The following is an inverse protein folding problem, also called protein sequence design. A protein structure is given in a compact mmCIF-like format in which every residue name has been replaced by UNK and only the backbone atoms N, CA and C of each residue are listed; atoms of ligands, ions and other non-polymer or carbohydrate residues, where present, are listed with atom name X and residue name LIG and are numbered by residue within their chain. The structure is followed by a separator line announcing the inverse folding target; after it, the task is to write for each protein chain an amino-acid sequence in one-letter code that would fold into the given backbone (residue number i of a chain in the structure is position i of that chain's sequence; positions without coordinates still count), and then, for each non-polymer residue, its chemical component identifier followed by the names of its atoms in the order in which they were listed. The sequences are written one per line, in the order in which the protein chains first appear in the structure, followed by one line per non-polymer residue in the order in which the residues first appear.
data_IF_291397766265
#
_entry.id   IF_291397766265
#
_cell.length_a   1.000
_cell.length_b   1.000
_cell.length_c   1.000
_cell.angle_alpha   90.00
_cell.angle_beta   90.00
_cell.angle_gamma   90.00
#
_symmetry.space_group_name_H-M   'P 1'
#
loop_
_entity.id
_entity.type
_entity.pdbx_description
1 polymer ?
#
# COMPACT_ATOMS: atom_id res chain seq x y z
N UNK A 1 37.55 5.27 45.75
CA UNK A 1 37.79 4.58 44.36
C UNK A 1 37.17 5.90 43.85
N UNK A 2 37.63 6.56 42.67
CA UNK A 2 37.64 7.47 41.91
C UNK A 2 36.32 7.56 40.86
N UNK A 3 35.92 8.67 40.63
CA UNK A 3 35.00 9.15 39.74
C UNK A 3 35.04 7.95 38.39
N UNK A 4 36.39 8.56 37.65
CA UNK A 4 36.16 7.81 36.84
C UNK A 4 36.01 6.43 36.74
N UNK A 5 36.95 5.68 37.77
CA UNK A 5 36.24 4.02 38.09
C UNK A 5 35.16 3.48 38.34
N UNK A 6 34.33 4.54 39.17
CA UNK A 6 32.69 4.35 38.93
C UNK A 6 31.91 4.66 37.75
N UNK A 7 32.42 5.77 36.82
CA UNK A 7 31.57 5.60 35.62
C UNK A 7 31.86 4.20 34.74
N UNK A 8 33.23 4.23 34.49
CA UNK A 8 33.63 2.58 34.07
C UNK A 8 33.12 1.88 34.49
N UNK A 9 32.46 1.46 35.54
CA UNK A 9 32.07 0.08 36.46
C UNK A 9 30.33 0.66 35.83
N UNK A 10 29.90 1.71 35.68
CA UNK A 10 28.45 2.17 35.24
C UNK A 10 28.28 1.27 33.67
N UNK A 11 29.63 1.91 32.52
CA UNK A 11 29.50 1.82 31.36
C UNK A 11 29.84 0.48 30.88
N UNK A 12 30.32 -0.37 32.27
CA UNK A 12 30.38 -1.69 31.22
C UNK A 12 28.95 -2.35 32.02
N UNK A 13 28.19 -2.18 32.77
CA UNK A 13 27.42 -2.75 33.03
C UNK A 13 25.69 -2.31 32.19
N UNK A 14 26.08 -1.34 31.55
CA UNK A 14 25.34 -0.74 30.47
C UNK A 14 26.01 -1.31 29.12
N UNK A 15 26.71 -1.72 28.71
CA UNK A 15 27.72 -2.56 27.63
C UNK A 15 26.93 -4.27 27.86
N UNK A 16 26.94 -4.31 29.27
CA UNK A 16 26.76 -5.97 29.71
C UNK A 16 25.07 -5.83 29.44
N UNK A 17 24.41 -4.87 29.31
CA UNK A 17 22.86 -4.60 29.65
C UNK A 17 22.35 -5.03 30.71
N UNK A 18 22.65 -4.83 32.15
CA UNK A 18 22.77 -5.03 33.24
C UNK A 18 21.83 -3.50 34.12
N UNK A 19 21.80 -2.38 33.26
CA UNK A 19 21.33 -1.23 34.05
C UNK A 19 20.17 -0.77 32.93
N UNK A 20 18.35 -0.77 33.86
CA UNK A 20 17.77 -0.53 33.36
C UNK A 20 17.58 1.47 33.10
N UNK A 21 16.43 1.28 31.74
CA UNK A 21 16.30 3.00 31.40
C UNK A 21 16.40 4.29 32.44
N UNK A 22 15.42 3.82 33.74
CA UNK A 22 15.60 4.59 34.22
C UNK A 22 16.64 4.64 35.40
N UNK A 23 17.52 3.86 35.79
CA UNK A 23 18.28 3.53 36.60
C UNK A 23 19.84 4.42 35.74
N UNK A 24 19.47 4.07 34.58
CA UNK A 24 20.64 4.96 33.71
C UNK A 24 20.51 6.46 34.14
N UNK A 25 19.03 7.00 33.43
CA UNK A 25 18.83 8.17 33.87
C UNK A 25 19.09 9.05 34.87
N UNK A 26 18.75 8.56 36.20
CA UNK A 26 18.79 8.77 37.37
C UNK A 26 20.32 8.96 37.86
N UNK A 27 21.36 8.26 37.51
CA UNK A 27 22.65 7.72 37.47
C UNK A 27 23.24 9.47 36.86
N UNK A 28 23.16 9.22 35.14
CA UNK A 28 23.96 10.28 34.15
C UNK A 28 22.87 11.72 35.19
N UNK A 29 21.93 12.05 35.05
CA UNK A 29 21.41 13.09 36.16
C UNK A 29 22.42 13.68 37.18
N UNK A 30 22.46 12.63 38.24
CA UNK A 30 22.97 12.97 39.30
C UNK A 30 24.91 13.01 39.19
N UNK A 31 25.17 12.32 38.35
CA UNK A 31 26.76 12.69 37.86
C UNK A 31 27.03 13.57 36.83
N UNK A 32 26.09 14.48 36.23
CA UNK A 32 25.71 15.24 34.82
C UNK A 32 27.28 16.38 34.88
N UNK A 33 27.57 17.35 36.08
CA UNK A 33 28.59 17.70 36.48
C UNK A 33 30.00 17.08 36.17
N UNK A 34 30.04 16.42 36.78
CA UNK A 34 31.42 15.27 36.78
C UNK A 34 31.72 14.55 35.52
N UNK A 35 30.60 14.62 35.20
CA UNK A 35 30.38 13.66 33.39
C UNK A 35 30.83 14.89 32.49
N UNK A 36 31.02 16.26 32.57
CA UNK A 36 30.79 17.38 31.64
C UNK A 36 32.50 17.30 31.84
N UNK A 37 33.04 17.04 33.22
CA UNK A 37 34.75 17.03 33.15
C UNK A 37 35.00 15.67 32.62
N UNK A 38 34.45 14.81 32.99
CA UNK A 38 35.23 13.34 32.59
C UNK A 38 35.10 13.16 31.05
N UNK A 39 33.83 13.90 30.24
CA UNK A 39 33.46 13.32 28.58
C UNK A 39 33.73 14.35 28.29
N UNK A 40 34.17 13.98 26.81
CA UNK A 40 34.31 15.25 25.75
C UNK A 40 32.56 15.69 25.04
N UNK A 41 32.58 16.75 24.38
CA UNK A 41 30.92 16.72 23.86
C UNK A 41 30.61 15.83 23.23
N UNK A 42 31.81 14.81 22.10
CA UNK A 42 31.10 14.04 21.54
C UNK A 42 30.61 12.83 21.95
N UNK A 43 31.15 12.25 22.99
CA UNK A 43 30.75 11.12 23.58
C UNK A 43 29.69 11.54 24.38
N UNK A 44 29.42 12.79 25.42
CA UNK A 44 27.98 12.78 25.83
C UNK A 44 27.08 12.73 24.75
N UNK A 45 27.29 13.82 23.88
CA UNK A 45 25.97 13.45 22.72
C UNK A 45 25.79 12.15 22.53
N UNK A 46 27.01 11.03 22.18
CA UNK A 46 26.74 9.96 21.57
C UNK A 46 26.03 9.11 22.66
N UNK A 47 26.35 8.87 23.81
CA UNK A 47 26.14 8.29 24.77
C UNK A 47 24.20 8.62 25.49
N UNK A 48 24.38 10.02 25.67
CA UNK A 48 23.16 10.40 26.27
C UNK A 48 22.73 11.45 24.85
N UNK A 49 21.68 11.19 23.66
CA UNK A 49 21.93 12.40 22.89
C UNK A 49 20.19 13.19 23.18
N UNK A 50 20.09 14.26 22.72
CA UNK A 50 19.49 15.16 23.40
C UNK A 50 18.02 15.05 23.29
N UNK A 51 17.46 14.05 22.58
CA UNK A 51 16.10 13.50 22.79
C UNK A 51 15.80 12.41 23.44
N UNK A 52 16.95 12.26 24.23
CA UNK A 52 16.80 10.94 25.22
C UNK A 52 15.67 10.26 26.27
N UNK A 53 15.32 9.72 26.54
CA UNK A 53 14.12 8.90 27.32
C UNK A 53 14.31 8.04 27.98
N UNK A 54 13.88 7.49 28.96
CA UNK A 54 13.98 6.67 30.05
C UNK A 54 13.27 4.93 28.70
N UNK A 55 13.87 4.61 27.82
CA UNK A 55 13.21 3.62 26.64
C UNK A 55 14.35 2.57 26.58
N UNK A 56 13.67 1.40 25.91
CA UNK A 56 14.87 0.89 25.52
C UNK A 56 15.86 0.79 24.18
N UNK A 57 14.92 1.21 23.13
CA UNK A 57 15.34 1.97 22.22
C UNK A 57 16.36 3.17 22.18
N UNK A 58 16.47 4.23 23.14
CA UNK A 58 17.62 4.79 23.47
C UNK A 58 18.51 4.58 24.20
N UNK A 59 18.80 3.13 25.12
CA UNK A 59 19.45 2.08 25.69
C UNK A 59 20.47 1.62 24.66
N UNK A 60 19.66 1.66 23.12
CA UNK A 60 20.46 0.88 22.62
C UNK A 60 21.48 1.86 21.79
N UNK A 61 20.92 3.50 21.45
CA UNK A 61 22.24 4.62 21.56
C UNK A 61 23.38 4.44 22.51
N UNK A 62 22.46 5.00 23.89
CA UNK A 62 23.30 4.86 24.78
C UNK A 62 24.71 3.82 24.66
N UNK A 63 24.40 2.43 24.84
CA UNK A 63 25.03 1.06 24.21
C UNK A 63 26.02 0.90 23.26
N UNK A 64 25.90 1.68 22.13
CA UNK A 64 26.67 1.61 21.02
C UNK A 64 27.82 3.07 21.59
N UNK A 65 27.05 4.31 21.95
CA UNK A 65 28.13 5.34 22.27
C UNK A 65 29.13 4.92 23.21
N UNK A 66 28.69 4.17 24.20
CA UNK A 66 29.46 3.79 25.49
C UNK A 66 30.60 2.45 24.69
N UNK A 67 30.40 1.66 23.69
CA UNK A 67 31.32 0.47 23.56
C UNK A 67 32.26 1.80 22.65
N UNK A 68 31.67 2.50 22.07
CA UNK A 68 32.61 3.56 21.26
C UNK A 68 33.73 4.46 22.15
N UNK A 69 33.37 5.17 23.22
CA UNK A 69 34.00 5.32 23.84
C UNK A 69 35.00 4.61 24.72
N UNK A 70 35.09 3.27 24.42
CA UNK A 70 35.85 1.95 25.19
C UNK A 70 36.58 1.60 23.47
N UNK A 71 36.00 1.65 23.00
CA UNK A 71 37.00 1.69 21.24
C UNK A 71 37.99 2.58 21.27
N UNK A 72 37.45 3.81 20.99
CA UNK A 72 38.20 5.20 20.83
C UNK A 72 39.36 5.05 22.08
N UNK A 73 39.56 4.15 23.23
CA UNK A 73 40.62 4.41 24.42
C UNK A 73 41.37 3.35 23.87
N UNK A 74 40.96 2.37 22.50
CA UNK A 74 41.89 1.53 22.33
C UNK A 74 41.91 -0.15 23.38
N UNK A 75 40.11 -0.03 23.74
CA UNK A 75 39.86 -1.63 24.48
C UNK A 75 38.46 -1.46 24.34
N UNK A 76 38.22 -1.92 22.97
CA UNK A 76 36.78 -2.53 22.50
C UNK A 76 36.09 -3.59 23.44
N UNK A 77 35.15 -3.08 23.93
CA UNK A 77 34.18 -4.33 24.29
C UNK A 77 33.17 -5.35 23.61
N UNK A 78 32.46 -6.17 23.83
CA UNK A 78 31.89 -6.46 23.17
C UNK A 78 30.06 -5.87 23.57
N UNK A 79 29.06 -5.77 23.03
CA UNK A 79 27.31 -5.38 23.34
C UNK A 79 27.22 -6.32 23.82
N UNK A 80 26.12 -6.79 24.67
CA UNK A 80 25.23 -7.69 25.51
C UNK A 80 23.92 -7.18 23.53
N UNK A 81 23.12 -8.43 23.45
CA UNK A 81 21.85 -7.86 22.60
C UNK A 81 20.46 -7.39 23.57
N UNK A 82 20.77 -7.61 24.91
CA UNK A 82 19.61 -7.22 25.96
C UNK A 82 18.66 -6.27 25.15
N UNK A 83 19.45 -4.90 24.90
CA UNK A 83 18.70 -3.80 24.71
C UNK A 83 17.97 -3.46 23.67
N UNK A 84 18.42 -4.29 22.57
CA UNK A 84 18.05 -4.50 21.35
C UNK A 84 16.75 -5.63 21.42
N UNK A 85 16.92 -6.39 21.99
CA UNK A 85 15.88 -7.42 22.35
C UNK A 85 14.60 -7.03 22.99
N UNK A 86 14.79 -6.26 24.17
CA UNK A 86 14.22 -5.11 24.89
C UNK A 86 13.50 -4.22 24.33
N UNK A 87 14.25 -3.15 23.44
CA UNK A 87 13.56 -2.13 22.54
C UNK A 87 12.50 -3.04 21.18
N UNK A 88 12.54 -4.43 20.50
CA UNK A 88 11.66 -4.96 19.98
C UNK A 88 10.17 -4.94 20.60
N UNK A 89 10.88 -5.49 21.71
CA UNK A 89 9.27 -6.20 22.61
C UNK A 89 9.32 -4.96 23.12
N UNK A 90 9.15 -3.79 23.53
CA UNK A 90 8.58 -2.50 23.41
C UNK A 90 8.19 -1.97 22.38
N UNK A 91 8.84 -1.81 21.36
CA UNK A 91 8.37 -0.92 19.89
C UNK A 91 6.90 -1.92 19.30
N UNK A 92 6.82 -3.86 20.12
CA UNK A 92 5.62 -3.76 19.57
C UNK A 92 4.64 -4.19 20.38
N UNK A 93 4.81 -3.97 21.59
CA UNK A 93 4.04 -3.45 22.40
C UNK A 93 3.15 -2.45 22.99
N UNK A 94 3.58 -1.31 22.23
CA UNK A 94 3.25 0.36 21.87
C UNK A 94 2.20 -0.01 20.46
N UNK A 95 3.11 -0.52 19.69
CA UNK A 95 2.57 -0.75 18.33
C UNK A 95 0.82 -0.89 18.75
N UNK A 96 0.89 -2.55 19.20
CA UNK A 96 -0.38 -2.97 19.68
C UNK A 96 -1.13 -1.89 20.28
N UNK A 97 -0.57 -1.44 21.69
CA UNK A 97 -1.56 -0.08 21.96
C UNK A 97 -2.08 0.79 21.11
N UNK A 98 -1.30 1.25 20.44
CA UNK A 98 -1.59 2.38 19.63
C UNK A 98 -2.83 1.41 18.30
N UNK A 99 -2.50 0.25 18.05
CA UNK A 99 -3.74 -0.33 16.91
C UNK A 99 -4.90 -0.41 17.86
N UNK A 100 -4.96 -0.82 19.07
CA UNK A 100 -5.54 -1.04 19.79
C UNK A 100 -7.28 0.31 20.31
N UNK A 101 -6.21 1.42 20.05
CA UNK A 101 -6.84 2.63 20.34
C UNK A 101 -7.35 3.23 19.08
N UNK A 102 -6.70 3.36 18.12
CA UNK A 102 -7.14 2.97 16.79
C UNK A 102 -8.58 2.29 16.11
N UNK A 103 -8.78 1.45 16.47
CA UNK A 103 -9.74 0.45 16.60
C UNK A 103 -10.72 0.55 17.47
N UNK A 104 -10.51 1.17 18.50
CA UNK A 104 -11.59 1.62 19.71
C UNK A 104 -11.88 2.99 18.82
N UNK A 105 -11.00 3.57 18.48
CA UNK A 105 -11.61 4.83 17.63
C UNK A 105 -12.65 5.12 16.45
N UNK A 106 -12.30 3.83 15.76
CA UNK A 106 -12.50 3.81 14.17
C UNK A 106 -14.11 2.52 14.59
N UNK A 107 -14.63 2.06 15.84
CA UNK A 107 -15.55 1.46 16.25
C UNK A 107 -16.80 1.82 15.80
N UNK A 108 -16.69 3.16 16.02
CA UNK A 108 -18.68 3.73 15.87
C UNK A 108 -18.46 3.64 14.56
N UNK A 109 -17.70 3.95 13.67
CA UNK A 109 -17.83 3.44 12.31
C UNK A 109 -18.14 2.33 11.61
N UNK A 110 -17.10 1.42 12.33
CA UNK A 110 -17.30 -0.47 11.66
C UNK A 110 -18.56 -1.01 12.07
N UNK A 111 -19.51 -0.71 13.39
CA UNK A 111 -19.96 -1.39 13.85
C UNK A 111 -21.22 -1.29 13.01
N UNK A 112 -21.87 -0.13 12.41
CA UNK A 112 -22.60 0.19 11.46
C UNK A 112 -22.59 -0.04 9.85
N UNK A 113 -21.21 -0.38 9.62
CA UNK A 113 -21.17 -0.98 8.10
C UNK A 113 -20.86 -2.55 8.16
N UNK A 114 -20.73 -3.19 9.45
CA UNK A 114 -20.61 -4.46 9.61
C UNK A 114 -22.36 -4.88 9.71
N UNK A 115 -23.26 -4.28 10.78
CA UNK A 115 -24.64 -4.44 10.71
C UNK A 115 -25.04 -4.13 8.97
N UNK A 116 -24.90 -2.87 8.37
CA UNK A 116 -24.95 -3.27 6.93
C UNK A 116 -24.71 -4.90 6.25
N UNK A 117 -23.68 -5.57 6.33
CA UNK A 117 -23.23 -6.35 5.30
C UNK A 117 -23.99 -7.54 6.04
N UNK A 118 -23.78 -8.05 6.85
CA UNK A 118 -25.17 -8.94 7.48
C UNK A 118 -26.52 -8.97 7.70
N UNK A 119 -26.79 -7.35 6.59
CA UNK A 119 -27.66 -7.79 6.02
C UNK A 119 -28.10 -7.91 4.60
N UNK A 120 -26.82 -7.30 4.18
CA UNK A 120 -26.49 -7.79 2.82
C UNK A 120 -25.70 -8.62 2.71
N UNK A 121 -25.56 -10.31 2.80
CA UNK A 121 -24.25 -10.98 2.79
C UNK A 121 -24.49 -11.55 1.82
N UNK A 122 -22.96 -11.29 1.38
CA UNK A 122 -22.29 -12.08 0.30
C UNK A 122 -21.64 -13.32 0.31
N UNK A 123 -21.22 -14.14 -0.92
CA UNK A 123 -20.56 -15.56 -0.77
C UNK A 123 -19.41 -15.45 -0.12
N UNK A 124 -19.03 -16.92 0.86
CA UNK A 124 -18.64 -16.78 1.32
C UNK A 124 -17.37 -17.74 0.81
N UNK A 125 -15.96 -17.08 0.40
CA UNK A 125 -15.09 -18.38 -0.24
C UNK A 125 -14.13 -18.79 0.83
N UNK A 126 -14.19 -19.99 0.87
CA UNK A 126 -13.12 -20.55 1.89
C UNK A 126 -11.92 -21.20 0.17
N UNK A 127 -10.90 -20.81 0.74
CA UNK A 127 -9.96 -20.51 0.03
C UNK A 127 -8.66 -20.73 0.83
N UNK A 128 -7.89 -22.29 1.10
CA UNK A 128 -6.57 -22.49 1.67
C UNK A 128 -5.59 -21.80 0.63
N UNK A 129 -5.55 -20.20 0.89
CA UNK A 129 -4.07 -19.83 0.47
C UNK A 129 -3.27 -20.18 0.86
N UNK A 130 -3.06 -20.57 2.18
CA UNK A 130 -1.86 -20.56 2.63
C UNK A 130 -1.54 -21.81 2.42
N UNK A 131 -1.40 -22.85 1.62
CA UNK A 131 -1.22 -24.25 0.99
C UNK A 131 -0.32 -23.54 0.21
N UNK A 132 -0.43 -22.76 -0.46
CA UNK A 132 0.01 -21.66 -1.45
C UNK A 132 1.84 -21.41 -1.12
N UNK A 133 2.22 -21.09 -0.07
CA UNK A 133 3.23 -20.46 0.68
C UNK A 133 4.70 -20.68 0.59
N UNK A 134 5.43 -19.98 0.45
CA UNK A 134 6.53 -21.31 0.06
C UNK A 134 7.38 -21.45 -1.36
N UNK A 135 7.79 -22.32 -1.16
CA UNK A 135 8.35 -22.83 -3.24
C UNK A 135 6.88 -23.37 -3.80
N UNK A 136 6.95 -22.56 -5.00
CA UNK A 136 5.75 -23.48 -5.93
C UNK A 136 6.19 -24.93 -6.21
N UNK A 137 4.99 -25.70 -6.35
CA UNK A 137 5.23 -26.81 -6.85
C UNK A 137 6.06 -26.83 -8.10
N UNK A 138 6.58 -27.73 -8.13
CA UNK A 138 7.60 -28.29 -9.66
C UNK A 138 8.17 -27.35 -10.14
N UNK A 139 8.71 -25.82 -9.25
CA UNK A 139 9.67 -24.92 -9.41
C UNK A 139 10.71 -25.55 -9.18
N UNK A 140 11.68 -25.72 -10.71
CA UNK A 140 12.62 -26.09 -11.02
C UNK A 140 13.84 -24.98 -9.90
N UNK A 141 14.99 -25.83 -9.08
CA UNK A 141 16.11 -24.84 -8.24
C UNK A 141 16.77 -23.74 -9.14
N UNK A 142 17.35 -23.13 -8.59
CA UNK A 142 17.75 -21.81 -9.07
C UNK A 142 18.99 -22.37 -9.98
N UNK A 143 19.27 -21.64 -11.42
CA UNK A 143 20.47 -21.80 -12.07
C UNK A 143 21.63 -21.39 -12.07
N UNK A 144 22.61 -21.93 -12.00
CA UNK A 144 23.81 -21.70 -11.22
C UNK A 144 24.24 -21.25 -12.69
N UNK A 145 24.57 -19.38 -11.88
CA UNK A 145 25.63 -18.65 -12.90
C UNK A 145 26.91 -18.80 -12.21
N UNK A 146 27.85 -18.60 -13.47
CA UNK A 146 29.14 -18.61 -12.84
C UNK A 146 29.46 -16.50 -12.54
N UNK A 147 28.83 -15.88 -11.92
CA UNK A 147 28.60 -14.69 -11.30
C UNK A 147 27.94 -14.08 -11.02
N UNK A 148 28.50 -13.16 -9.71
CA UNK A 148 26.99 -12.70 -8.98
C UNK A 148 26.46 -11.19 -9.40
N UNK A 149 26.89 -10.38 -10.14
CA UNK A 149 26.75 -9.21 -10.56
C UNK A 149 26.72 -9.26 -12.34
N UNK A 150 26.01 -9.06 -12.77
CA UNK A 150 25.73 -8.86 -14.59
C UNK A 150 26.48 -7.86 -15.15
N UNK A 151 27.15 -7.84 -15.61
CA UNK A 151 28.35 -6.90 -16.12
C UNK A 151 28.52 -6.54 -17.70
N UNK A 152 28.14 -8.05 -18.77
CA UNK A 152 28.05 -7.63 -19.75
C UNK A 152 26.34 -7.78 -20.28
N UNK A 153 26.37 -7.81 -21.61
CA UNK A 153 24.09 -7.19 -21.93
C UNK A 153 24.32 -8.94 -22.01
N UNK A 154 24.77 -9.93 -22.66
CA UNK A 154 24.53 -11.21 -22.56
C UNK A 154 24.24 -11.81 -21.26
N UNK A 155 25.27 -11.11 -19.71
CA UNK A 155 24.96 -11.64 -18.39
C UNK A 155 23.33 -11.18 -17.93
N UNK A 156 23.16 -9.90 -18.32
CA UNK A 156 22.42 -9.01 -17.86
C UNK A 156 20.97 -9.90 -18.68
N UNK A 157 20.59 -9.79 -20.01
CA UNK A 157 19.76 -10.93 -20.43
C UNK A 157 19.26 -12.44 -19.78
N UNK A 158 20.48 -12.99 -19.30
CA UNK A 158 20.32 -14.44 -18.48
C UNK A 158 19.80 -14.19 -17.39
N UNK A 159 20.16 -13.18 -16.47
CA UNK A 159 19.80 -12.85 -15.20
C UNK A 159 18.25 -12.18 -15.36
N UNK A 160 17.70 -11.30 -16.62
CA UNK A 160 16.55 -11.57 -16.44
C UNK A 160 15.90 -12.09 -17.26
N UNK A 161 16.24 -12.92 -17.96
CA UNK A 161 15.46 -13.91 -18.34
C UNK A 161 15.05 -15.23 -17.08
N UNK A 162 15.66 -15.50 -16.46
CA UNK A 162 15.77 -16.35 -15.40
C UNK A 162 14.67 -15.82 -14.26
N UNK A 163 15.14 -14.63 -13.90
CA UNK A 163 14.21 -13.86 -12.92
C UNK A 163 12.54 -13.77 -13.38
N UNK A 164 12.45 -13.39 -15.12
CA UNK A 164 11.14 -13.53 -15.62
C UNK A 164 10.73 -14.67 -15.08
N UNK A 165 11.51 -15.94 -15.34
CA UNK A 165 10.44 -17.32 -15.37
C UNK A 165 10.56 -17.38 -13.88
N UNK A 166 11.27 -17.17 -12.93
CA UNK A 166 10.56 -17.55 -11.50
C UNK A 166 9.55 -16.35 -10.81
N UNK A 167 9.37 -15.06 -11.48
CA UNK A 167 8.36 -14.48 -11.37
C UNK A 167 6.87 -14.86 -11.68
N UNK A 168 7.06 -15.71 -13.08
CA UNK A 168 6.15 -16.10 -13.77
C UNK A 168 5.40 -17.34 -13.21
N UNK A 169 6.18 -18.07 -12.10
CA UNK A 169 6.05 -19.33 -11.71
C UNK A 169 5.73 -18.91 -10.42
N UNK A 170 5.60 -17.98 -9.76
CA UNK A 170 5.35 -17.46 -8.57
C UNK A 170 3.53 -16.99 -8.49
N UNK A 171 3.77 -16.22 -9.96
CA UNK A 171 2.24 -15.43 -10.57
C UNK A 171 1.12 -17.20 -10.50
N UNK A 172 1.72 -17.54 -11.22
CA UNK A 172 1.13 -18.73 -11.94
C UNK A 172 1.00 -19.77 -10.64
N UNK A 173 1.62 -19.75 -10.13
CA UNK A 173 1.38 -20.73 -8.78
C UNK A 173 0.77 -19.84 -7.43
N UNK A 174 0.94 -19.01 -7.06
CA UNK A 174 0.32 -18.02 -6.01
C UNK A 174 -0.98 -17.50 -6.15
N UNK A 175 -0.65 -16.10 -6.88
CA UNK A 175 -1.66 -15.30 -7.77
C UNK A 175 -3.25 -15.52 -7.75
N UNK A 176 -2.42 -16.68 -9.16
CA UNK A 176 -3.60 -17.18 -10.22
C UNK A 176 -4.66 -17.97 -9.57
N UNK A 177 -4.44 -18.72 -8.40
CA UNK A 177 -5.26 -19.38 -8.04
C UNK A 177 -5.94 -18.57 -6.86
N UNK A 178 -5.51 -17.91 -6.62
CA UNK A 178 -6.23 -17.03 -5.38
C UNK A 178 -7.08 -16.01 -6.06
N UNK A 179 -6.38 -15.11 -7.23
CA UNK A 179 -7.64 -14.29 -8.20
C UNK A 179 -8.52 -15.13 -8.98
N UNK A 180 -8.69 -16.43 -9.21
CA UNK A 180 -9.41 -17.45 -9.32
C UNK A 180 -10.47 -17.41 -8.99
N UNK A 181 -10.10 -18.05 -7.58
CA UNK A 181 -10.76 -17.85 -6.20
C UNK A 181 -11.83 -17.19 -5.93
N UNK A 182 -11.72 -15.80 -6.09
CA UNK A 182 -12.33 -14.95 -6.06
C UNK A 182 -13.06 -14.25 -7.17
N UNK A 183 -12.90 -15.46 -8.29
CA UNK A 183 -13.97 -15.28 -9.12
C UNK A 183 -13.58 -14.48 -10.49
N UNK A 184 -12.17 -13.80 -10.25
CA UNK A 184 -11.40 -13.11 -11.12
C UNK A 184 -10.89 -13.70 -13.00
N UNK A 185 -10.83 -13.06 -13.41
CA UNK A 185 -9.98 -13.71 -15.24
C UNK A 185 -9.14 -13.27 -15.34
N UNK A 186 -8.10 -13.89 -16.22
CA UNK A 186 -6.57 -13.43 -16.76
C UNK A 186 -7.45 -13.05 -17.84
N UNK A 187 -6.48 -11.46 -17.89
CA UNK A 187 -6.74 -10.63 -19.05
C UNK A 187 -5.65 -10.30 -19.42
N UNK A 188 -4.59 -10.57 -18.98
CA UNK A 188 -3.19 -10.97 -19.78
C UNK A 188 -2.33 -11.64 -19.11
N UNK A 189 -0.43 -11.35 -19.24
CA UNK A 189 0.31 -12.36 -18.41
C UNK A 189 0.34 -11.95 -17.14
N UNK A 190 0.00 -10.40 -16.86
CA UNK A 190 -0.25 -10.05 -15.28
C UNK A 190 -1.26 -8.78 -14.90
N UNK A 191 -2.34 -9.79 -15.57
CA UNK A 191 -3.71 -8.86 -15.14
C UNK A 191 -4.40 -9.51 -14.70
N UNK A 192 -5.00 -9.65 -13.75
CA UNK A 192 -6.21 -10.69 -13.52
C UNK A 192 -7.83 -8.90 -13.31
N UNK A 193 -8.32 -9.33 -13.59
CA UNK A 193 -9.98 -8.74 -13.47
C UNK A 193 -11.47 -9.37 -13.18
N UNK A 194 -12.19 -8.87 -12.78
CA UNK A 194 -13.80 -9.07 -12.18
C UNK A 194 -14.61 -8.04 -12.51
N UNK A 195 -15.67 -8.39 -12.82
CA UNK A 195 -16.62 -7.46 -13.39
C UNK A 195 -18.10 -8.26 -12.60
N UNK A 196 -18.57 -7.95 -11.59
CA UNK A 196 -19.96 -8.20 -10.76
C UNK A 196 -20.81 -7.05 -10.32
N UNK A 197 -22.18 -6.95 -11.03
CA UNK A 197 -23.13 -6.14 -9.98
C UNK A 197 -22.63 -4.89 -10.32
N UNK A 198 -21.94 -4.72 -11.58
CA UNK A 198 -21.60 -2.94 -11.80
C UNK A 198 -19.96 -2.82 -11.19
N UNK A 199 -19.71 -3.51 -10.35
CA UNK A 199 -18.53 -3.45 -9.87
C UNK A 199 -17.19 -4.24 -10.41
N UNK A 200 -15.96 -2.94 -10.57
CA UNK A 200 -14.68 -3.61 -11.35
C UNK A 200 -13.75 -4.15 -10.38
N UNK A 201 -13.12 -4.77 -10.50
CA UNK A 201 -11.45 -5.50 -9.44
C UNK A 201 -10.96 -5.83 -10.11
N UNK A 202 -9.75 -5.20 -10.44
CA UNK A 202 -8.24 -5.19 -11.00
C UNK A 202 -7.01 -5.07 -10.10
N UNK A 203 -6.48 -6.60 -10.58
CA UNK A 203 -5.38 -6.50 -9.76
C UNK A 203 -4.51 -6.78 -11.38
N UNK A 204 -2.52 -5.57 -11.07
CA UNK A 204 -1.82 -5.73 -12.34
C UNK A 204 -0.82 -5.23 -12.02
N UNK A 205 0.00 -6.56 -12.31
CA UNK A 205 1.36 -6.17 -12.06
C UNK A 205 2.52 -5.28 -13.31
N UNK A 206 2.84 -4.54 -13.11
CA UNK A 206 3.81 -3.11 -13.98
C UNK A 206 4.85 -3.85 -13.85
N UNK A 207 5.70 -3.42 -14.83
CA UNK A 207 7.03 -3.39 -15.13
C UNK A 207 7.25 -4.58 -15.78
N UNK A 208 8.08 -4.30 -17.44
CA UNK A 208 8.67 -5.54 -18.34
C UNK A 208 9.31 -5.17 -19.72
N UNK A 209 10.01 -3.70 -19.45
CA UNK A 209 11.05 -3.33 -20.70
C UNK A 209 12.15 -2.81 -20.30
N UNK A 210 12.55 -2.92 -19.51
CA UNK A 210 14.59 -2.59 -19.11
C UNK A 210 15.36 -2.91 -17.99
N UNK A 211 14.49 -3.84 -16.96
CA UNK A 211 15.11 -4.35 -15.83
C UNK A 211 14.63 -5.98 -15.78
N UNK A 212 13.49 -6.63 -16.52
CA UNK A 212 13.36 -8.36 -16.31
C UNK A 212 12.44 -8.38 -15.05
N UNK A 213 11.87 -7.33 -14.39
CA UNK A 213 11.22 -7.56 -13.37
C UNK A 213 9.84 -6.55 -12.95
N UNK A 214 9.05 -6.94 -12.03
CA UNK A 214 7.91 -6.12 -11.69
C UNK A 214 8.18 -4.84 -11.05
N UNK A 215 7.91 -3.78 -11.35
CA UNK A 215 8.35 -2.27 -10.91
C UNK A 215 6.87 -1.30 -9.80
N UNK A 216 6.31 -2.16 -9.84
CA UNK A 216 4.58 -1.86 -8.82
C UNK A 216 3.65 -3.05 -9.46
N UNK A 217 2.53 -2.79 -8.27
CA UNK A 217 1.64 -3.35 -8.45
C UNK A 217 0.28 -2.45 -8.59
N UNK A 218 -0.71 -2.51 -9.35
CA UNK A 218 -1.74 -1.95 -8.93
C UNK A 218 -2.82 -2.62 -8.82
N UNK A 219 -3.68 -2.51 -7.59
CA UNK A 219 -5.07 -2.92 -7.23
C UNK A 219 -6.49 -2.09 -6.86
N UNK A 220 -7.52 -1.93 -7.77
CA UNK A 220 -8.58 -1.48 -7.15
C UNK A 220 -9.82 -1.86 -7.51
N UNK A 221 -10.74 -1.35 -6.50
CA UNK A 221 -12.37 -1.97 -6.47
C UNK A 221 -12.73 -0.75 -7.26
N UNK A 222 -13.71 -0.54 -8.14
CA UNK A 222 -14.34 0.76 -8.37
C UNK A 222 -15.70 0.14 -9.54
N UNK A 223 -16.50 1.47 -8.96
CA UNK A 223 -17.87 1.28 -10.51
C UNK A 223 -17.25 0.57 -11.93
N UNK A 224 -17.91 0.20 -12.66
CA UNK A 224 -17.54 0.17 -14.26
C UNK A 224 -17.20 1.08 -15.09
N UNK A 225 -18.00 2.15 -14.81
CA UNK A 225 -18.04 3.36 -15.44
C UNK A 225 -16.89 4.05 -14.95
N UNK A 226 -16.42 4.01 -13.67
CA UNK A 226 -15.13 5.00 -13.34
C UNK A 226 -13.99 4.54 -13.80
N UNK A 227 -13.22 5.50 -13.89
CA UNK A 227 -11.22 5.32 -14.57
C UNK A 227 -11.02 4.69 -12.63
N UNK A 228 -9.40 4.00 -13.27
CA UNK A 228 -9.14 3.46 -11.52
C UNK A 228 -8.21 4.57 -10.53
N UNK A 229 -8.69 5.78 -10.93
CA UNK A 229 -8.31 6.50 -9.59
C UNK A 229 -9.65 7.16 -9.10
N UNK A 230 -9.21 7.14 -7.40
CA UNK A 230 -10.47 7.07 -7.12
C UNK A 230 -10.58 6.30 -5.78
N UNK A 231 -11.14 6.53 -4.33
CA UNK A 231 -11.58 5.71 -3.43
C UNK A 231 -11.23 4.41 -3.50
N UNK A 232 -10.42 3.81 -2.97
CA UNK A 232 -9.81 2.40 -2.94
C UNK A 232 -10.81 1.16 -2.55
N UNK A 233 -11.88 1.57 -2.20
CA UNK A 233 -12.55 0.65 -1.15
C UNK A 233 -12.75 0.39 -0.21
N UNK A 234 -11.07 0.18 0.25
CA UNK A 234 -10.63 -0.38 1.23
C UNK A 234 -10.67 0.42 2.50
N UNK A 235 -10.70 -0.11 3.82
CA UNK A 235 -10.13 1.08 5.08
C UNK A 235 -9.02 0.79 4.90
N UNK A 236 -8.34 1.82 5.18
CA UNK A 236 -6.72 2.02 5.84
C UNK A 236 -6.01 1.17 5.61
N UNK A 237 -5.98 0.76 7.19
CA UNK A 237 -5.81 -0.64 7.60
C UNK A 237 -5.65 -1.79 6.75
N UNK A 238 -6.25 -1.84 5.92
CA UNK A 238 -5.88 -3.11 4.97
C UNK A 238 -5.17 -2.26 3.72
N UNK A 239 -5.48 -0.72 3.07
CA UNK A 239 -4.97 -0.45 1.84
C UNK A 239 -3.41 -0.19 2.20
N UNK A 240 -3.50 0.18 3.43
CA UNK A 240 -2.08 0.91 4.29
C UNK A 240 -1.29 -0.18 5.25
N UNK A 241 -2.12 -0.53 5.88
CA UNK A 241 -1.36 -1.38 6.98
C UNK A 241 -0.26 -2.60 6.66
N UNK A 242 0.00 -3.45 7.49
CA UNK A 242 1.00 -4.53 8.26
C UNK A 242 0.78 -5.02 6.92
N UNK A 243 0.10 -5.61 6.13
CA UNK A 243 0.31 -6.37 5.34
C UNK A 243 0.76 -5.96 4.08
N UNK A 244 0.20 -4.70 4.03
CA UNK A 244 0.50 -3.79 3.12
C UNK A 244 2.00 -2.91 2.80
N UNK A 245 1.95 -2.78 4.18
CA UNK A 245 4.13 -2.68 4.36
C UNK A 245 4.96 -3.34 4.13
N UNK A 246 4.52 -4.81 4.87
CA UNK A 246 5.66 -6.06 4.18
C UNK A 246 5.24 -6.40 2.56
N UNK A 247 4.18 -5.97 2.15
CA UNK A 247 4.55 -5.97 0.34
C UNK A 247 5.09 -5.32 0.28
N UNK A 248 4.73 -4.18 0.63
CA UNK A 248 6.18 -2.78 -0.14
C UNK A 248 7.22 -3.01 0.54
N UNK A 249 7.73 -3.67 1.64
CA UNK A 249 8.93 -3.59 2.07
C UNK A 249 10.01 -5.29 1.54
N UNK A 250 11.31 -4.41 0.74
CA UNK A 250 11.67 -5.20 -0.27
C UNK A 250 11.44 -5.47 -1.64
N UNK A 251 10.37 -4.70 -1.79
CA UNK A 251 9.70 -5.29 -3.23
C UNK A 251 11.31 -4.53 -4.50
N UNK A 252 12.13 -4.04 -3.96
CA UNK A 252 13.53 -4.16 -5.05
C UNK A 252 14.03 -5.67 -5.50
N UNK A 253 13.64 -6.60 -4.78
CA UNK A 253 13.60 -7.95 -5.00
C UNK A 253 13.13 -8.60 -6.33
N UNK A 254 12.38 -7.93 -6.52
CA UNK A 254 11.62 -8.64 -7.92
C UNK A 254 11.81 -7.30 -8.82
N UNK A 255 12.08 -6.23 -8.90
CA UNK A 255 12.30 -5.33 -9.98
C UNK A 255 13.85 -5.27 -10.91
N UNK A 256 14.83 -5.24 -10.53
CA UNK A 256 15.94 -5.69 -11.51
C UNK A 256 16.72 -7.36 -11.43
N UNK A 257 16.69 -7.15 -12.81
CA UNK A 257 17.44 -8.69 -13.42
C UNK A 257 18.79 -8.16 -13.32
N UNK A 258 19.73 -7.53 -12.57
CA UNK A 258 20.77 -6.96 -12.61
C UNK A 258 21.79 -8.14 -11.67
N UNK A 259 21.57 -9.04 -11.14
CA UNK A 259 22.37 -10.00 -10.21
C UNK A 259 21.70 -11.41 -10.23
N UNK A 260 22.36 -12.10 -10.41
CA UNK A 260 22.05 -13.66 -10.28
C UNK A 260 21.34 -14.08 -9.74
N UNK A 261 20.21 -14.99 -10.33
CA UNK A 261 18.78 -15.21 -9.30
C UNK A 261 19.15 -17.09 -9.09
N UNK A 262 20.06 -16.83 -7.74
CA UNK A 262 20.62 -17.80 -6.68
C UNK A 262 19.64 -18.64 -6.20
N UNK A 263 20.17 -19.30 -5.72
CA UNK A 263 19.09 -19.99 -4.33
C UNK A 263 18.42 -19.30 -3.85
N UNK A 264 19.44 -17.93 -2.92
CA UNK A 264 18.99 -17.08 -1.98
C UNK A 264 18.35 -16.46 -2.23
N UNK A 265 18.38 -15.48 -3.99
CA UNK A 265 17.58 -14.73 -4.67
C UNK A 265 16.34 -15.02 -4.84
N UNK A 266 16.21 -16.79 -5.19
CA UNK A 266 15.04 -17.78 -5.50
C UNK A 266 14.24 -17.76 -4.36
N UNK A 267 14.61 -18.08 -2.76
CA UNK A 267 13.73 -18.13 -1.92
C UNK A 267 13.65 -16.82 -1.52
N UNK A 268 14.00 -15.49 -1.72
CA UNK A 268 13.85 -14.50 -1.42
C UNK A 268 13.02 -13.69 -2.39
N UNK A 269 12.15 -14.47 -3.74
CA UNK A 269 11.55 -13.92 -4.70
C UNK A 269 10.06 -14.71 -4.40
N UNK A 270 10.48 -15.77 -3.74
CA UNK A 270 9.13 -16.46 -3.02
C UNK A 270 8.91 -16.03 -1.88
N UNK A 271 9.36 -15.79 -1.33
CA UNK A 271 9.04 -15.02 -0.06
C UNK A 271 8.66 -13.97 -0.25
N UNK A 272 8.63 -12.81 -0.97
CA UNK A 272 8.23 -11.25 -1.32
C UNK A 272 7.24 -11.82 -1.95
N UNK A 273 6.56 -12.87 -2.98
CA UNK A 273 5.03 -13.24 -3.49
C UNK A 273 4.55 -14.18 -2.23
N UNK A 274 5.03 -15.03 -1.30
CA UNK A 274 4.13 -14.82 -0.05
C UNK A 274 3.94 -13.97 0.59
N UNK A 275 4.41 -12.41 0.95
CA UNK A 275 4.25 -11.35 1.57
C UNK A 275 2.72 -10.52 0.32
N UNK A 276 3.30 -11.03 -0.85
CA UNK A 276 2.20 -10.50 -1.92
C UNK A 276 0.83 -10.95 -1.95
N UNK A 277 0.99 -12.53 -1.65
CA UNK A 277 -0.50 -13.46 -1.57
C UNK A 277 -0.91 -13.27 -0.05
N UNK A 278 -0.36 -13.29 0.90
CA UNK A 278 -1.09 -12.62 1.94
C UNK A 278 -1.86 -11.37 2.04
N UNK A 279 -1.29 -9.87 1.84
CA UNK A 279 -1.58 -8.88 1.34
C UNK A 279 -2.98 -9.03 0.72
N UNK A 280 -3.22 -9.90 -0.30
CA UNK A 280 -4.33 -10.06 -1.56
C UNK A 280 -5.04 -10.85 -0.57
N UNK A 281 -5.15 -12.33 -0.14
CA UNK A 281 -5.79 -13.32 0.32
C UNK A 281 -6.46 -12.77 1.73
N UNK A 282 -5.50 -12.52 2.78
CA UNK A 282 -6.17 -12.18 3.79
C UNK A 282 -6.43 -10.27 4.34
N UNK A 283 -5.67 -9.71 3.61
CA UNK A 283 -6.43 -8.30 3.31
C UNK A 283 -7.38 -7.78 2.39
N UNK A 284 -6.90 -7.99 1.33
CA UNK A 284 -7.65 -6.79 0.01
C UNK A 284 -9.03 -7.43 -0.68
N UNK A 285 -8.69 -9.12 -1.22
CA UNK A 285 -9.51 -9.56 -1.68
C UNK A 285 -10.60 -10.05 -0.66
N UNK A 286 -10.59 -10.53 0.32
CA UNK A 286 -11.52 -10.65 1.31
C UNK A 286 -12.88 -9.08 1.46
N UNK A 287 -11.85 -8.19 1.60
CA UNK A 287 -12.66 -6.77 1.84
C UNK A 287 -13.31 -6.55 0.54
N UNK A 288 -13.02 -6.78 -0.89
CA UNK A 288 -13.91 -6.46 -1.89
C UNK A 288 -14.88 -7.80 -2.78
N UNK A 289 -14.64 -8.43 -1.78
CA UNK A 289 -15.63 -9.62 -1.56
C UNK A 289 -16.90 -9.04 -1.08
N UNK A 290 -17.00 -8.93 -0.26
CA UNK A 290 -17.86 -7.72 1.03
C UNK A 290 -18.44 -6.73 0.14
N UNK A 291 -17.99 -5.98 -0.92
CA UNK A 291 -18.73 -5.01 -1.59
C UNK A 291 -18.77 -5.90 -2.99
N UNK A 292 -20.13 -6.19 -3.10
CA UNK A 292 -20.35 -6.99 -4.13
C UNK A 292 -21.31 -6.50 -4.97
N UNK A 293 -21.96 -4.80 -4.68
CA UNK A 293 -22.87 -4.29 -6.01
C UNK A 293 -22.36 -2.82 -5.11
N UNK A 294 -22.82 -2.00 -6.61
CA UNK A 294 -23.13 -0.52 -6.62
C UNK A 294 -23.46 0.28 -5.53
N UNK A 295 -24.72 -0.42 -5.07
CA UNK A 295 -25.32 0.04 -3.39
C UNK A 295 -24.86 -0.17 -2.32
N UNK A 296 -23.69 -1.36 -2.22
CA UNK A 296 -22.95 -1.24 -1.14
C UNK A 296 -21.53 -0.69 -1.80
N UNK A 297 -21.11 -0.45 -2.29
CA UNK A 297 -19.66 0.71 -2.66
C UNK A 297 -19.96 1.99 -2.37
N UNK A 298 -21.49 2.52 -2.38
CA UNK A 298 -22.03 3.31 -2.24
C UNK A 298 -22.65 3.91 -0.55
N UNK A 299 -23.17 2.75 -0.14
CA UNK A 299 -23.96 2.46 1.42
C UNK A 299 -23.29 3.94 2.03
N UNK A 300 -23.82 4.40 2.89
CA UNK A 300 -23.10 5.49 3.91
C UNK A 300 -22.77 4.87 4.37
N UNK A 301 -22.96 3.90 5.41
CA UNK A 301 -22.18 3.17 6.33
C UNK A 301 -20.74 2.61 5.81
N UNK A 302 -20.42 2.28 4.30
CA UNK A 302 -18.84 2.05 3.86
C UNK A 302 -18.31 3.24 3.76
N UNK A 303 -18.96 4.26 3.44
CA UNK A 303 -18.14 5.62 3.05
C UNK A 303 -17.92 6.51 4.45
N UNK A 304 -18.42 6.16 5.49
CA UNK A 304 -18.06 6.59 6.65
C UNK A 304 -17.47 5.88 7.65
N UNK A 305 -16.86 4.46 7.20
CA UNK A 305 -16.24 3.55 7.51
C UNK A 305 -14.88 3.92 6.94
N UNK A 306 -15.05 4.10 5.52
CA UNK A 306 -13.65 4.44 5.03
C UNK A 306 -13.03 5.58 5.48
N UNK A 307 -13.70 6.68 5.34
CA UNK A 307 -13.61 8.09 6.02
C UNK A 307 -12.86 7.83 7.72
N UNK A 308 -13.71 7.39 8.42
CA UNK A 308 -13.39 6.76 9.96
C UNK A 308 -11.71 6.17 9.87
N UNK A 309 -11.58 5.47 9.07
CA UNK A 309 -10.05 4.72 8.61
C UNK A 309 -9.05 5.32 7.80
N UNK A 310 -9.38 5.87 6.86
CA UNK A 310 -8.50 6.95 6.32
C UNK A 310 -6.78 7.41 7.19
N UNK A 311 -6.98 7.84 8.02
CA UNK A 311 -5.88 8.27 8.55
C UNK A 311 -5.29 7.08 9.54
N UNK A 312 -4.00 6.51 9.32
CA UNK A 312 -3.47 5.38 10.72
C UNK A 312 -3.58 5.78 11.82
N UNK A 313 -3.05 5.27 13.13
CA UNK A 313 -2.50 5.24 14.02
C UNK A 313 -1.10 6.65 13.74
N UNK A 314 -0.78 6.47 15.38
CA UNK A 314 0.51 7.31 15.33
C UNK A 314 1.53 6.70 15.57
N UNK A 315 2.65 6.25 14.78
CA UNK A 315 3.87 5.50 15.43
C UNK A 315 4.24 6.08 17.02
N UNK A 316 4.78 5.18 18.05
CA UNK A 316 5.00 5.92 19.17
C UNK A 316 6.08 5.91 19.31
N UNK A 317 7.13 5.91 18.27
CA UNK A 317 8.21 6.20 18.09
C UNK A 317 8.70 7.26 18.09
N UNK A 318 8.20 7.86 16.35
CA UNK A 318 8.43 8.85 15.95
C UNK A 318 7.34 9.77 15.93
N UNK A 319 6.22 9.18 16.80
CA UNK A 319 5.18 10.43 16.27
C UNK A 319 4.18 10.90 15.07
N UNK A 320 4.91 10.03 14.09
CA UNK A 320 4.18 10.11 12.80
C UNK A 320 3.25 9.18 12.68
N UNK A 321 2.10 9.34 11.49
CA UNK A 321 1.32 8.37 11.12
C UNK A 321 1.98 7.14 10.65
N UNK A 322 1.36 5.80 10.86
CA UNK A 322 1.82 4.74 10.58
C UNK A 322 1.54 4.52 9.15
N UNK A 323 0.43 4.92 9.06
CA UNK A 323 0.09 4.98 7.24
C UNK A 323 -0.63 6.35 6.97
N UNK A 324 -0.05 6.88 5.80
CA UNK A 324 -0.89 8.28 5.83
C UNK A 324 -1.16 8.08 3.95
N UNK A 325 -2.78 8.71 3.70
CA UNK A 325 -2.44 8.68 2.37
C UNK A 325 -2.13 9.88 2.20
N UNK A 326 -0.92 10.14 0.99
CA UNK A 326 -0.03 11.46 0.64
C UNK A 326 -1.28 12.62 -0.32
N UNK A 327 -2.24 12.03 0.09
CA UNK A 327 -3.48 13.15 0.29
C UNK A 327 -4.05 13.74 1.06
N UNK A 328 -3.28 14.41 1.98
CA UNK A 328 -3.91 15.91 3.05
C UNK A 328 -4.76 16.26 2.86
N UNK A 329 -6.31 15.98 2.65
CA UNK A 329 -7.03 16.72 2.65
C UNK A 329 -7.25 18.03 0.69
N UNK A 330 -6.33 17.40 -0.09
CA UNK A 330 -6.34 18.00 -1.45
C UNK A 330 -7.09 17.32 -2.25
N UNK A 331 -8.08 18.21 -2.33
CA UNK A 331 -8.83 17.37 -4.00
C UNK A 331 -8.48 16.49 -4.68
N UNK A 332 -8.82 15.54 -5.34
CA UNK A 332 -8.13 14.68 -6.21
C UNK A 332 -7.66 15.21 -7.60
N UNK A 333 -6.76 15.75 -7.85
CA UNK A 333 -6.38 16.45 -8.81
C UNK A 333 -7.19 16.38 -10.38
N UNK A 334 -7.92 14.90 -10.19
CA UNK A 334 -9.11 14.82 -10.98
C UNK A 334 -10.25 15.07 -11.50
N UNK A 335 -10.46 15.64 -9.75
CA UNK A 335 -12.06 15.40 -9.53
C UNK A 335 -12.73 14.50 -9.67
N UNK A 336 -12.16 12.94 -10.08
CA UNK A 336 -12.47 11.59 -9.91
C UNK A 336 -13.57 11.19 -9.20
N UNK A 337 -13.53 11.56 -7.68
CA UNK A 337 -14.86 12.08 -7.22
C UNK A 337 -16.13 12.13 -7.55
N UNK A 338 -15.70 13.71 -8.40
CA UNK A 338 -17.00 14.42 -8.59
C UNK A 338 -17.63 13.20 -9.85
N UNK A 339 -16.85 12.91 -10.71
CA UNK A 339 -17.27 12.23 -11.73
C UNK A 339 -17.93 10.60 -11.23
N UNK A 340 -17.26 9.96 -10.66
CA UNK A 340 -17.78 8.66 -9.68
C UNK A 340 -19.50 9.27 -8.72
N UNK A 341 -19.42 9.98 -8.35
CA UNK A 341 -20.50 10.53 -7.43
C UNK A 341 -21.81 11.18 -8.18
N UNK A 342 -21.29 12.27 -9.49
CA UNK A 342 -22.41 12.40 -10.31
C UNK A 342 -23.20 11.45 -10.70
N UNK A 343 -22.14 10.77 -11.52
CA UNK A 343 -23.09 9.54 -12.38
C UNK A 343 -23.75 8.96 -11.55
N UNK A 344 -23.20 8.36 -10.16
CA UNK A 344 -23.88 7.79 -9.54
C UNK A 344 -25.33 8.59 -8.61
N UNK A 345 -25.50 9.95 -8.38
CA UNK A 345 -26.75 10.99 -8.62
C UNK A 345 -27.33 10.64 -9.57
N UNK A 346 -27.10 10.97 -10.58
CA UNK A 346 -28.13 10.51 -11.88
C UNK A 346 -28.88 9.54 -11.91
N UNK A 347 -28.04 8.15 -11.63
CA UNK A 347 -28.38 7.16 -11.77
C UNK A 347 -29.62 6.46 -10.81
N UNK A 348 -29.44 7.80 -9.35
CA UNK A 348 -30.62 7.18 -8.23
C UNK A 348 -31.54 8.64 -8.33
N UNK A 349 -31.57 9.07 -9.73
CA UNK A 349 -32.65 9.98 -9.50
C UNK A 349 -32.49 11.51 -9.01
N UNK A 350 -31.08 11.72 -7.88
CA UNK A 350 -30.60 13.09 -7.59
C UNK A 350 -30.21 13.86 -9.14
N UNK A 351 -31.26 14.16 -9.73
CA UNK A 351 -30.38 14.72 -10.97
C UNK A 351 -29.65 15.63 -11.05
N UNK A 352 -30.45 16.93 -9.90
CA UNK A 352 -29.58 18.42 -9.41
C UNK A 352 -28.34 18.03 -9.12
N UNK A 353 -27.97 17.06 -8.03
CA UNK A 353 -26.85 16.97 -7.35
C UNK A 353 -25.58 16.46 -8.52
N UNK A 354 -26.13 15.38 -9.34
CA UNK A 354 -25.53 14.57 -10.01
C UNK A 354 -25.01 15.50 -11.25
N UNK A 355 -25.89 16.37 -11.91
CA UNK A 355 -25.64 16.96 -13.00
C UNK A 355 -24.42 18.60 -12.07
N UNK A 356 -24.89 18.97 -11.29
CA UNK A 356 -23.90 20.03 -10.22
C UNK A 356 -22.55 19.34 -10.39
N UNK A 357 -22.29 18.24 -9.85
CA UNK A 357 -20.70 17.40 -9.47
C UNK A 357 -20.38 16.97 -10.95
N UNK A 358 -20.74 16.31 -11.99
CA UNK A 358 -20.78 16.57 -13.21
C UNK A 358 -20.04 17.94 -14.17
N UNK A 359 -20.53 19.05 -13.86
CA UNK A 359 -19.95 20.34 -14.17
C UNK A 359 -18.91 21.05 -13.68
N UNK A 360 -18.55 20.53 -12.25
CA UNK A 360 -17.58 20.27 -11.52
C UNK A 360 -16.75 19.79 -11.76
N UNK A 361 -16.25 18.53 -12.21
CA UNK A 361 -15.60 17.64 -12.69
C UNK A 361 -15.20 18.60 -14.56
N UNK A 362 -15.62 18.63 -14.86
CA UNK A 362 -15.25 19.22 -16.30
C UNK A 362 -15.02 20.33 -16.22
N UNK A 363 -15.67 21.19 -15.35
CA UNK A 363 -15.10 22.58 -15.02
C UNK A 363 -13.27 22.81 -15.00
N UNK A 364 -13.41 21.75 -13.79
CA UNK A 364 -12.12 22.16 -12.92
C UNK A 364 -10.74 21.92 -14.21
N UNK A 365 -10.47 20.99 -14.92
CA UNK A 365 -9.86 20.46 -16.20
C UNK A 365 -9.85 21.14 -17.66
N UNK A 366 -10.33 21.58 -17.85
CA UNK A 366 -11.20 22.33 -19.33
C UNK A 366 -10.17 23.29 -19.68
N UNK A 367 -8.88 23.84 -19.17
CA UNK A 367 -8.00 24.07 -20.05
C UNK A 367 -6.94 22.86 -20.44
N UNK A 368 -6.98 22.35 -19.14
CA UNK A 368 -5.59 21.17 -19.38
C UNK A 368 -6.37 20.32 -20.42
N UNK A 369 -7.76 19.77 -20.53
CA UNK A 369 -8.28 19.62 -21.58
C UNK A 369 -8.47 19.80 -23.05
N UNK A 370 -8.54 20.94 -23.21
CA UNK A 370 -8.47 21.63 -24.71
C UNK A 370 -7.21 21.36 -25.20
N UNK A 371 -6.35 21.67 -24.57
CA UNK A 371 -4.52 21.68 -24.99
C UNK A 371 -4.43 20.15 -25.05
N UNK A 372 -4.83 19.23 -24.02
CA UNK A 372 -4.73 17.80 -24.72
C UNK A 372 -4.91 17.33 -25.93
N UNK A 373 -6.59 17.80 -25.98
CA UNK A 373 -6.99 17.59 -27.41
C UNK A 373 -6.17 17.83 -28.65
N UNK A 374 -6.02 18.76 -28.61
CA UNK A 374 -5.41 19.56 -29.79
C UNK A 374 -3.83 18.65 -29.92
N UNK A 375 -3.17 18.35 -28.88
CA UNK A 375 -1.66 17.44 -28.94
C UNK A 375 -2.34 16.07 -29.33
N UNK A 376 -3.59 15.17 -28.75
CA UNK A 376 -3.81 14.23 -28.86
C UNK A 376 -5.49 13.94 -29.18
N UNK A 377 -5.86 14.25 -30.58
CA UNK A 377 -7.26 14.50 -30.56
C UNK A 377 -7.72 13.03 -30.41
N UNK A 378 -7.39 11.77 -30.35
CA UNK A 378 -8.18 10.85 -30.21
C UNK A 378 -7.75 10.46 -28.58
N UNK A 379 -7.23 10.68 -27.63
CA UNK A 379 -7.20 10.51 -26.36
C UNK A 379 -8.91 10.30 -25.65
N UNK A 380 -9.30 10.83 -25.86
CA UNK A 380 -10.79 10.37 -25.47
C UNK A 380 -10.92 8.90 -25.40
N UNK A 381 -10.58 8.32 -26.60
CA UNK A 381 -10.58 6.84 -26.73
C UNK A 381 -9.69 5.83 -26.85
N UNK A 382 -8.60 6.65 -26.06
CA UNK A 382 -7.55 5.96 -25.77
C UNK A 382 -7.51 5.28 -23.81
N UNK A 383 -7.41 4.04 -23.85
CA UNK A 383 -7.71 3.96 -22.42
C UNK A 383 -6.19 4.11 -21.96
N UNK A 384 -4.87 4.60 -22.42
CA UNK A 384 -3.88 5.21 -21.77
C UNK A 384 -4.22 6.33 -20.82
N UNK A 385 -4.80 7.51 -21.92
CA UNK A 385 -5.43 8.46 -21.06
C UNK A 385 -6.80 8.60 -20.33
N UNK A 386 -6.69 7.77 -19.07
CA UNK A 386 -7.74 7.79 -18.19
C UNK A 386 -8.54 9.17 -17.85
N UNK A 387 -7.66 10.48 -17.90
CA UNK A 387 -8.29 11.44 -17.83
C UNK A 387 -9.53 12.28 -18.99
N UNK A 388 -8.66 12.25 -20.42
CA UNK A 388 -9.89 12.44 -20.93
C UNK A 388 -11.09 11.65 -21.59
N UNK A 389 -10.51 10.38 -21.26
CA UNK A 389 -11.66 9.42 -20.91
C UNK A 389 -13.16 9.85 -19.91
N UNK A 390 -12.40 9.50 -18.57
CA UNK A 390 -13.20 10.84 -17.53
C UNK A 390 -13.74 11.94 -18.11
N UNK A 391 -13.20 12.56 -18.69
CA UNK A 391 -14.18 13.93 -19.00
C UNK A 391 -15.12 13.61 -20.27
N UNK A 392 -14.89 12.87 -21.33
CA UNK A 392 -15.54 12.68 -21.87
C UNK A 392 -16.94 11.83 -21.89
N UNK A 393 -16.72 10.92 -21.24
CA UNK A 393 -17.75 10.34 -20.02
C UNK A 393 -18.83 11.41 -19.39
N UNK A 394 -18.08 12.38 -18.75
CA UNK A 394 -18.86 13.81 -18.22
C UNK A 394 -19.82 14.50 -18.52
N UNK A 395 -19.00 14.68 -19.91
CA UNK A 395 -19.58 15.28 -21.11
C UNK A 395 -20.78 14.82 -21.56
N UNK A 396 -20.63 13.41 -21.95
CA UNK A 396 -21.97 12.91 -22.49
C UNK A 396 -23.10 12.62 -21.72
N UNK A 397 -22.73 12.26 -20.22
CA UNK A 397 -23.86 12.55 -19.32
C UNK A 397 -24.68 14.33 -19.13
N UNK A 398 -23.84 15.31 -19.03
CA UNK A 398 -24.08 16.76 -19.30
C UNK A 398 -25.32 16.96 -20.57
N UNK A 399 -24.50 16.17 -21.52
CA UNK A 399 -25.87 16.39 -22.75
C UNK A 399 -27.36 16.13 -22.33
N UNK A 400 -27.28 15.18 -21.57
CA UNK A 400 -28.59 14.73 -21.58
C UNK A 400 -29.56 16.13 -20.91
N UNK A 401 -29.22 17.06 -19.72
CA UNK A 401 -29.71 17.84 -19.21
C UNK A 401 -30.38 18.99 -20.23
N UNK A 402 -29.72 19.08 -21.20
CA UNK A 402 -31.06 19.84 -22.16
C UNK A 402 -32.24 19.06 -22.82
N UNK A 403 -32.63 17.61 -22.40
CA UNK A 403 -33.56 17.13 -23.01
C UNK A 403 -34.63 17.79 -21.12
N UNK A 404 -35.81 18.58 -22.20
CA UNK A 404 -36.73 18.82 -20.72
C UNK A 404 -37.56 18.27 -20.30
N UNK A 405 -37.88 16.79 -21.05
CA UNK A 405 -39.08 16.03 -20.61
C UNK A 405 -37.92 15.13 -19.41
N UNK A 406 -38.86 14.89 -18.30
CA UNK A 406 -37.65 14.17 -17.49
C UNK A 406 -38.01 12.31 -17.51
N UNK A 407 -39.15 11.71 -18.28
CA UNK A 407 -38.79 10.09 -18.46
C UNK A 407 -37.96 10.30 -19.99
N UNK A 408 -37.73 10.87 -21.03
CA UNK A 408 -37.04 10.77 -21.69
C UNK A 408 -35.48 11.06 -21.11
N UNK A 409 -35.36 12.37 -20.21
CA UNK A 409 -33.88 12.40 -19.99
C UNK A 409 -33.50 11.11 -18.72
N UNK A 410 -34.08 10.46 -18.28
CA UNK A 410 -33.99 9.23 -17.37
C UNK A 410 -33.28 8.04 -18.61
N UNK A 411 -33.99 8.12 -19.73
CA UNK A 411 -34.07 7.20 -20.72
C UNK A 411 -32.70 7.27 -21.34
N UNK A 412 -32.50 8.61 -21.52
CA UNK A 412 -31.20 8.91 -22.17
C UNK A 412 -29.92 8.64 -21.31
N UNK A 413 -30.31 8.82 -19.99
CA UNK A 413 -28.98 9.20 -18.82
C UNK A 413 -28.41 7.33 -19.15
N UNK A 414 -29.65 5.99 -18.58
CA UNK A 414 -29.42 4.95 -18.37
C UNK A 414 -28.85 4.37 -19.89
N UNK A 415 -29.13 4.79 -21.44
CA UNK A 415 -28.47 4.95 -22.41
C UNK A 415 -27.16 5.19 -22.75
N UNK A 416 -26.91 6.54 -22.14
CA UNK A 416 -25.46 6.70 -22.24
C UNK A 416 -24.48 6.21 -20.90
N UNK A 417 -25.02 6.16 -19.92
CA UNK A 417 -24.67 4.64 -18.89
C UNK A 417 -24.27 3.39 -19.51
N UNK A 418 -25.31 3.35 -20.46
CA UNK A 418 -24.86 1.34 -20.90
C UNK A 418 -23.58 1.66 -21.90
N UNK A 419 -23.73 2.76 -22.79
CA UNK A 419 -22.55 3.29 -23.45
C UNK A 419 -21.27 3.84 -23.04
N UNK A 420 -21.36 4.35 -21.67
CA UNK A 420 -19.43 4.49 -21.22
C UNK A 420 -19.65 3.55 -20.71
N UNK A 421 -19.96 2.64 -20.03
CA UNK A 421 -20.11 0.67 -19.18
C UNK A 421 -19.78 0.16 -20.82
N UNK A 422 -20.76 0.10 -21.73
CA UNK A 422 -19.46 -0.90 -23.04
C UNK A 422 -18.04 -0.45 -23.06
N UNK A 423 -17.71 0.93 -23.37
CA UNK A 423 -16.54 1.15 -23.58
C UNK A 423 -15.91 1.00 -22.39
N UNK A 424 -16.07 1.21 -21.19
CA UNK A 424 -15.31 1.07 -19.79
C UNK A 424 -14.67 -0.44 -19.50
N UNK A 425 -15.63 -1.52 -19.64
CA UNK A 425 -15.78 -2.74 -20.05
C UNK A 425 -13.89 -3.36 -20.94
N UNK A 426 -13.47 -2.42 -21.97
CA UNK A 426 -12.25 -2.23 -23.23
C UNK A 426 -11.66 -1.81 -21.84
N UNK A 427 -11.93 -0.91 -21.45
CA UNK A 427 -10.54 0.35 -20.86
C UNK A 427 -9.85 -0.49 -19.64
N UNK A 428 -10.98 -1.61 -18.74
CA UNK A 428 -10.34 -2.73 -17.79
C UNK A 428 -10.13 -3.43 -18.18
N UNK A 429 -10.04 -3.71 -19.46
CA UNK A 429 -9.52 -5.25 -20.00
C UNK A 429 -10.47 -6.32 -19.46
N UNK A 430 -11.81 -5.91 -19.63
CA UNK A 430 -12.85 -6.84 -19.97
C UNK A 430 -13.37 -7.56 -20.80
N UNK A 431 -13.16 -6.47 -22.00
CA UNK A 431 -13.87 -6.70 -23.44
C UNK A 431 -13.01 -6.21 -24.09
N UNK A 432 -12.39 -6.74 -25.69
CA UNK A 432 -12.03 -6.68 -26.88
C UNK A 432 -12.40 -5.02 -27.52
N UNK A 433 -11.08 -4.30 -27.81
CA UNK A 433 -11.77 -2.96 -28.42
C UNK A 433 -13.14 -3.11 -28.82
N UNK A 434 -13.74 -1.63 -28.65
CA UNK A 434 -15.42 -1.51 -29.10
C UNK A 434 -14.95 -0.13 -29.91
N UNK A 435 -15.35 0.18 -30.96
CA UNK A 435 -15.65 1.43 -31.40
C UNK A 435 -16.90 2.17 -30.66
N UNK A 436 -16.47 3.45 -30.20
CA UNK A 436 -17.71 4.68 -30.04
C UNK A 436 -18.12 4.74 -30.70
N UNK A 437 -19.74 4.78 -30.37
CA UNK A 437 -20.95 5.57 -31.46
C UNK A 437 -20.87 6.88 -31.56
#
# INVERSE_FOLDING_TARGET
MGFQDEMKQMFLRVVAGDVEPEEWETWWNSNSFKLEEALNRGDRGRIMPALWSAKYYWMTKTQGGVAYYFHAQGRPVKTSGYYEEKAQEEEIRDRQKAMEAYYRKTASARRPWEEYLERHPTETITFDWKSLLGMPPGQKPAKAFRYKKARTTEQWKECGEELKLRLKENLQAKIAPAAKAYGMKKAGPKTFVREKNGLVSRIQFIGYFRGGGYEAMICYLCPVYAIQYGILGLPGHVSQGEYFQKMRNGWGVIQYGTEAVDAAALESINGKFDDILTFLADGMLPEWQKIDSLETYFAKEHRDYLKATEKGPNDPKTGRPMWDLDAEGKPDPWRADSYLFGVWDLLTGKESEGYARLEECVRHNSDYMKDRLKEFPNACDDPRDAMAVMYRNAQLFLETKEISDAQKRRDAIRETYEEVCRFMRYYHGLAKKTERS
#
